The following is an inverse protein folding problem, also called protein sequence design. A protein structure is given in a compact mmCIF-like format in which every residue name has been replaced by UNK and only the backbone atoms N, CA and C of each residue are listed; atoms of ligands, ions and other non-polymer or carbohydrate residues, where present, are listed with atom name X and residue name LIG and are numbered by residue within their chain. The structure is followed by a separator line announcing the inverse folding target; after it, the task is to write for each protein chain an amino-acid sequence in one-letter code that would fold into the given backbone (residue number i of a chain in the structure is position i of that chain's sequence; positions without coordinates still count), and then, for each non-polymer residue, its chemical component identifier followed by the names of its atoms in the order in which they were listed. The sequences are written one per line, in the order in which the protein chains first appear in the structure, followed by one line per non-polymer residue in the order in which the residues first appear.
data_IF_669457982610
#
_entry.id   IF_669457982610
#
_cell.length_a   1.000
_cell.length_b   1.000
_cell.length_c   1.000
_cell.angle_alpha   90.00
_cell.angle_beta   90.00
_cell.angle_gamma   90.00
#
_symmetry.space_group_name_H-M   'P 1'
#
loop_
_entity.id
_entity.type
_entity.pdbx_description
1 polymer ?
#
# COMPACT_ATOMS: atom_id res chain seq x y z
N UNK A 1 11.72 8.27 -7.18
CA UNK A 1 10.43 8.51 -6.73
C UNK A 1 10.10 6.73 -6.59
N UNK A 2 10.01 6.06 -5.89
CA UNK A 2 9.85 4.62 -6.05
C UNK A 2 8.52 3.63 -6.49
N UNK A 3 7.21 5.09 -5.55
CA UNK A 3 6.17 4.55 -5.83
C UNK A 3 5.45 4.97 -7.48
N UNK A 4 6.03 5.82 -7.49
CA UNK A 4 6.08 7.02 -9.00
C UNK A 4 6.87 5.88 -10.24
N UNK A 5 7.52 5.15 -10.29
CA UNK A 5 8.19 3.93 -10.90
C UNK A 5 7.65 3.10 -10.95
N UNK A 6 6.68 2.48 -9.67
CA UNK A 6 5.85 1.29 -9.98
C UNK A 6 4.84 1.80 -10.95
N UNK A 7 3.89 2.59 -11.37
CA UNK A 7 3.41 3.23 -12.40
C UNK A 7 3.03 2.31 -13.68
N UNK A 8 2.63 1.27 -13.97
CA UNK A 8 2.45 1.02 -15.16
C UNK A 8 3.65 -0.53 -15.40
N UNK A 9 4.06 -0.43 -14.00
CA UNK A 9 5.08 -1.67 -13.87
C UNK A 9 4.44 -2.72 -12.73
N UNK A 10 3.83 -2.33 -11.95
CA UNK A 10 3.17 -3.02 -10.84
C UNK A 10 1.58 -3.63 -11.48
N UNK A 11 1.24 -4.94 -10.97
CA UNK A 11 0.07 -5.09 -11.01
C UNK A 11 -0.28 -5.80 -9.66
N UNK A 12 -1.65 -5.16 -9.48
CA UNK A 12 -2.36 -6.02 -7.93
C UNK A 12 -2.39 -7.81 -8.68
N UNK A 13 -2.17 -8.25 -7.19
CA UNK A 13 -1.98 -9.81 -7.09
C UNK A 13 -2.21 -9.73 -5.31
N UNK A 14 -3.68 -10.26 -5.43
CA UNK A 14 -3.57 -10.94 -4.14
C UNK A 14 -3.04 -11.66 -3.44
N UNK A 15 -2.33 -11.45 -2.48
CA UNK A 15 -1.17 -12.33 -1.67
C UNK A 15 0.52 -12.26 -2.31
N UNK A 16 0.30 -11.18 -3.24
CA UNK A 16 1.70 -11.10 -4.03
C UNK A 16 2.82 -10.04 -2.50
N UNK A 17 3.92 -10.58 -2.51
CA UNK A 17 4.49 -9.94 -1.72
C UNK A 17 6.02 -9.59 -2.25
N UNK A 18 6.39 -8.94 -1.93
CA UNK A 18 8.39 -7.89 -1.98
C UNK A 18 8.80 -9.20 -1.65
N UNK A 19 8.85 -10.26 -1.12
CA UNK A 19 9.97 -11.10 -0.55
C UNK A 19 10.24 -12.52 -1.76
N UNK A 20 8.87 -12.85 -2.49
CA UNK A 20 8.49 -14.21 -3.35
C UNK A 20 8.54 -13.32 -4.74
N UNK A 21 9.93 -12.92 -4.93
CA UNK A 21 10.63 -12.44 -6.37
C UNK A 21 10.15 -13.84 -7.14
N UNK A 22 10.40 -14.49 -6.50
CA UNK A 22 10.27 -15.63 -7.55
C UNK A 22 9.29 -15.76 -8.36
N UNK A 23 10.02 -15.52 -9.35
CA UNK A 23 8.98 -15.36 -11.24
C UNK A 23 7.90 -15.94 -10.62
N UNK A 24 6.92 -15.31 -10.33
CA UNK A 24 5.30 -16.27 -10.14
C UNK A 24 5.41 -17.41 -11.66
N UNK A 25 4.94 -18.54 -11.67
CA UNK A 25 4.68 -18.95 -12.69
C UNK A 25 3.79 -18.34 -13.19
N UNK A 26 4.08 -17.72 -14.55
CA UNK A 26 2.80 -17.01 -15.31
C UNK A 26 1.07 -18.10 -15.01
N UNK A 27 0.50 -17.27 -14.07
CA UNK A 27 -1.02 -17.93 -13.79
C UNK A 27 -1.81 -18.08 -14.74
N UNK A 28 -2.36 -19.45 -15.28
CA UNK A 28 -2.76 -19.78 -16.23
C UNK A 28 -4.15 -18.86 -16.21
N UNK A 29 -4.21 -18.02 -16.95
CA UNK A 29 -5.01 -17.24 -17.20
C UNK A 29 -6.68 -18.02 -17.29
N UNK A 30 -7.47 -18.03 -16.42
CA UNK A 30 -9.13 -18.79 -16.74
C UNK A 30 -9.87 -17.66 -15.62
N UNK A 31 -10.14 -16.27 -15.93
CA UNK A 31 -11.80 -15.94 -15.63
C UNK A 31 -12.90 -15.50 -16.59
N UNK A 32 -14.16 -16.20 -16.41
CA UNK A 32 -14.72 -15.74 -17.14
C UNK A 32 -15.55 -14.42 -17.45
N UNK A 33 -15.03 -13.67 -16.29
CA UNK A 33 -15.70 -12.01 -16.64
C UNK A 33 -13.69 -11.40 -15.74
N UNK A 34 -13.05 -10.52 -16.91
CA UNK A 34 -11.97 -9.56 -16.36
C UNK A 34 -10.79 -10.21 -15.87
N UNK A 35 -9.78 -9.34 -15.39
CA UNK A 35 -8.47 -10.11 -14.84
C UNK A 35 -8.72 -10.86 -13.70
N UNK A 36 -8.17 -12.14 -13.41
CA UNK A 36 -8.22 -12.51 -12.32
C UNK A 36 -7.39 -12.24 -11.30
N UNK A 37 -7.95 -12.23 -9.59
CA UNK A 37 -7.37 -11.99 -8.53
C UNK A 37 -5.89 -12.21 -8.34
N UNK A 38 -5.29 -13.25 -8.95
CA UNK A 38 -4.19 -13.83 -8.80
C UNK A 38 -3.27 -13.70 -10.15
N UNK A 39 -3.86 -13.43 -10.97
CA UNK A 39 -2.88 -13.65 -12.25
C UNK A 39 -1.80 -11.97 -11.97
N UNK A 40 -0.51 -12.70 -12.53
CA UNK A 40 0.33 -12.07 -12.96
C UNK A 40 1.05 -11.81 -14.29
N UNK A 41 0.93 -10.68 -14.95
CA UNK A 41 1.40 -10.59 -16.25
C UNK A 41 2.84 -10.84 -16.95
N UNK A 42 3.24 -11.40 -17.55
CA UNK A 42 4.74 -11.63 -17.99
C UNK A 42 5.69 -10.11 -18.06
N UNK A 43 6.46 -9.56 -17.18
CA UNK A 43 7.01 -8.47 -17.60
C UNK A 43 6.76 -7.58 -16.08
N UNK A 44 6.00 -8.02 -15.69
CA UNK A 44 5.13 -7.37 -14.74
C UNK A 44 5.64 -7.94 -13.08
N UNK A 45 5.40 -6.82 -12.46
CA UNK A 45 5.99 -7.15 -10.75
C UNK A 45 4.60 -6.95 -10.00
N UNK A 46 4.20 -8.15 -9.37
CA UNK A 46 3.01 -8.63 -8.59
C UNK A 46 2.91 -8.55 -7.16
N UNK A 47 1.92 -7.25 -6.94
CA UNK A 47 2.32 -7.03 -5.60
C UNK A 47 0.61 -6.95 -5.25
N UNK A 48 0.10 -7.27 -3.83
CA UNK A 48 -0.75 -6.75 -3.14
C UNK A 48 -0.76 -5.57 -2.51
N UNK A 49 -1.28 -4.70 -1.62
CA UNK A 49 -1.39 -3.20 -1.15
C UNK A 49 -0.08 -3.73 -0.13
N UNK A 50 -0.10 -4.58 0.96
CA UNK A 50 0.94 -4.59 1.64
C UNK A 50 1.80 -5.36 1.20
N UNK A 51 2.53 -5.95 0.30
CA UNK A 51 3.67 -6.40 -0.29
C UNK A 51 4.24 -5.06 -1.86
N UNK A 52 2.91 -4.32 -1.82
CA UNK A 52 3.63 -3.06 -2.06
C UNK A 52 4.03 -1.58 -1.46
N UNK A 53 3.64 -1.70 -0.41
CA UNK A 53 3.77 -1.03 1.07
C UNK A 53 5.34 -1.52 1.18
N UNK A 54 5.31 -2.85 1.27
CA UNK A 54 6.91 -3.65 1.55
C UNK A 54 7.82 -3.39 0.71
N UNK A 55 7.36 -3.19 -1.00
CA UNK A 55 8.57 -3.17 -1.72
C UNK A 55 9.12 -1.77 -1.73
N UNK A 56 7.93 -0.30 -1.61
CA UNK A 56 8.54 0.86 -1.59
C UNK A 56 9.41 0.81 -0.43
N UNK A 57 9.16 0.66 0.62
CA UNK A 57 10.27 0.49 2.21
C UNK A 57 11.09 0.01 1.76
N UNK A 58 11.61 -1.53 1.13
CA UNK A 58 12.67 -1.89 1.13
C UNK A 58 13.48 -1.39 0.11
N UNK A 59 12.95 -0.80 -0.96
CA UNK A 59 13.83 -0.22 -1.88
C UNK A 59 13.94 1.38 -1.70
N UNK A 60 13.73 1.62 -0.52
CA UNK A 60 14.05 3.38 0.32
C UNK A 60 14.79 2.87 1.26
N UNK A 61 15.68 1.86 1.73
CA UNK A 61 16.01 1.00 2.61
C UNK A 61 15.63 1.21 4.17
N UNK A 62 14.80 1.38 4.19
CA UNK A 62 13.32 1.49 5.40
C UNK A 62 13.32 0.02 6.19
N UNK A 63 13.27 -0.14 7.50
CA UNK A 63 13.57 -1.42 7.29
C UNK A 63 12.11 -2.02 7.43
N UNK A 64 11.86 -3.32 7.91
CA UNK A 64 10.41 -3.68 7.54
C UNK A 64 9.67 -3.18 8.93
N UNK A 65 8.72 -3.06 8.32
CA UNK A 65 7.31 -2.86 9.51
C UNK A 65 5.97 -4.52 9.48
N UNK A 66 6.72 -5.62 9.28
CA UNK A 66 5.91 -6.33 9.32
C UNK A 66 5.32 -6.70 8.18
N UNK A 67 5.55 -6.81 7.21
CA UNK A 67 4.80 -6.42 5.63
C UNK A 67 4.97 -7.74 5.66
N UNK A 68 5.69 -8.87 5.71
CA UNK A 68 5.77 -10.28 5.88
C UNK A 68 4.84 -11.01 5.73
N UNK A 69 3.57 -10.65 6.96
CA UNK A 69 2.63 -11.10 7.64
C UNK A 69 1.48 -10.27 7.18
N UNK A 70 1.80 -9.71 5.92
CA UNK A 70 0.23 -8.99 5.66
C UNK A 70 0.06 -7.65 6.10
N UNK A 71 -1.33 -7.06 5.60
CA UNK A 71 -1.93 -5.89 6.33
C UNK A 71 -2.37 -6.13 7.53
N UNK A 72 -2.48 -7.81 8.36
CA UNK A 72 -2.63 -7.34 9.57
C UNK A 72 -1.34 -7.45 10.39
N UNK A 73 -0.25 -7.84 9.54
CA UNK A 73 0.68 -7.60 10.81
C UNK A 73 1.79 -6.26 10.47
N UNK A 74 0.99 -5.74 9.67
CA UNK A 74 1.50 -4.36 9.83
C UNK A 74 1.00 -3.52 10.85
N UNK A 75 -0.47 -3.31 10.62
CA UNK A 75 -1.75 -3.17 11.92
C UNK A 75 -1.61 -3.41 13.31
N UNK A 76 -1.04 -4.39 13.74
CA UNK A 76 -0.69 -5.44 14.80
C UNK A 76 -0.46 -4.41 15.95
N UNK A 77 0.07 -5.00 17.17
CA UNK A 77 0.14 -4.46 18.65
C UNK A 77 0.94 -2.85 18.45
N UNK A 78 1.06 -2.99 17.32
CA UNK A 78 2.65 -1.20 17.26
C UNK A 78 1.93 -0.81 16.65
N UNK A 79 0.38 -0.23 16.34
CA UNK A 79 -0.42 0.64 15.42
C UNK A 79 -1.07 1.19 16.06
N UNK A 80 -1.48 2.86 16.10
CA UNK A 80 -2.19 3.41 16.96
C UNK A 80 -3.29 3.49 16.51
N UNK A 81 -4.81 4.23 16.71
CA UNK A 81 -5.62 4.91 16.41
C UNK A 81 -5.67 5.92 16.12
N UNK A 82 -6.00 6.01 14.80
CA UNK A 82 -6.22 7.62 14.13
C UNK A 82 -7.11 8.47 14.84
N UNK A 83 -6.85 9.38 15.99
CA UNK A 83 -8.24 10.41 16.38
C UNK A 83 -8.53 11.34 16.17
N UNK A 84 -6.85 12.18 15.53
CA UNK A 84 -6.85 13.24 14.59
C UNK A 84 -6.36 13.10 13.00
N UNK A 85 -6.54 13.83 11.78
CA UNK A 85 -6.34 14.09 10.42
C UNK A 85 -6.11 15.47 10.57
N UNK A 86 -5.28 15.62 9.98
CA UNK A 86 -5.21 17.73 8.89
C UNK A 86 -4.21 16.88 7.65
N UNK A 87 -4.09 17.51 6.98
CA UNK A 87 -3.59 17.67 5.49
C UNK A 87 -3.50 19.08 5.35
N UNK A 88 -2.09 19.94 5.41
CA UNK A 88 -2.28 21.27 4.94
C UNK A 88 -0.99 21.31 4.13
N UNK A 89 -1.57 21.73 2.29
CA UNK A 89 -0.45 21.65 1.58
C UNK A 89 0.26 20.32 1.56
N UNK A 90 1.04 19.99 2.13
CA UNK A 90 2.15 19.23 1.81
C UNK A 90 2.56 18.53 2.56
N UNK A 91 2.25 18.83 3.88
CA UNK A 91 2.39 18.50 5.26
C UNK A 91 0.92 17.93 5.82
N UNK A 92 1.11 16.51 6.35
CA UNK A 92 -0.22 15.85 6.57
C UNK A 92 0.31 15.12 8.26
N UNK A 93 -0.15 15.58 9.12
CA UNK A 93 -0.50 15.51 10.31
C UNK A 93 -1.70 14.24 11.02
N UNK A 94 -1.21 13.61 11.79
CA UNK A 94 -1.99 12.11 11.99
C UNK A 94 -1.57 12.21 13.85
N UNK A 95 -2.42 12.64 14.92
CA UNK A 95 -2.57 12.70 16.10
C UNK A 95 -1.66 13.50 16.95
N UNK A 96 -1.86 14.40 16.56
CA UNK A 96 -0.78 15.75 16.55
C UNK A 96 0.76 15.94 15.90
N UNK A 97 1.17 14.49 14.93
CA UNK A 97 2.73 14.32 14.76
C UNK A 97 2.18 14.35 13.38
N UNK A 98 3.46 15.17 12.27
CA UNK A 98 3.73 15.06 11.00
C UNK A 98 4.43 13.28 10.99
N UNK A 99 3.33 13.37 9.52
CA UNK A 99 4.13 12.01 8.71
C UNK A 99 5.27 11.80 7.95
N UNK A 100 5.89 11.09 7.67
CA UNK A 100 7.53 11.16 7.44
C UNK A 100 7.27 9.93 6.66
N UNK A 101 7.85 10.44 5.25
CA UNK A 101 7.84 8.77 3.79
C UNK A 101 8.01 7.85 4.52
N UNK A 102 7.10 6.89 4.20
CA UNK A 102 7.74 5.65 4.76
C UNK A 102 6.24 4.48 5.67
N UNK A 103 5.99 5.92 6.51
CA UNK A 103 4.42 5.70 7.40
C UNK A 103 3.28 5.35 6.83
N UNK A 104 3.01 4.75 7.35
CA UNK A 104 2.04 3.80 6.86
C UNK A 104 0.34 3.93 7.28
N UNK A 105 -0.78 4.20 6.80
CA UNK A 105 -2.16 4.00 7.29
C UNK A 105 -3.01 2.95 6.43
N UNK A 106 -3.74 2.50 7.65
CA UNK A 106 -4.79 1.62 6.64
C UNK A 106 -5.61 0.56 7.62
N UNK A 107 -6.27 0.07 7.52
CA UNK A 107 -7.44 -0.96 8.07
C UNK A 107 -6.96 -2.30 8.26
N UNK A 108 -6.45 -2.75 9.53
CA UNK A 108 -6.00 -3.97 9.83
C UNK A 108 -7.08 -4.94 9.01
N UNK A 109 -6.77 -5.79 8.14
CA UNK A 109 -7.11 -6.92 7.36
C UNK A 109 -7.68 -6.73 6.08
N UNK A 110 -7.84 -5.60 5.91
CA UNK A 110 -8.74 -4.92 4.93
C UNK A 110 -7.05 -3.89 3.75
N UNK A 111 -6.65 -3.35 4.01
CA UNK A 111 -5.80 -2.40 2.89
C UNK A 111 -4.76 -1.84 3.41
N UNK A 112 -3.58 -1.42 3.25
CA UNK A 112 -3.00 -0.44 3.83
C UNK A 112 -2.17 0.67 2.65
N UNK A 113 -2.05 1.86 2.76
CA UNK A 113 -1.45 2.51 2.27
C UNK A 113 0.05 3.45 2.26
N UNK A 114 0.73 3.53 1.85
CA UNK A 114 2.18 4.06 2.28
C UNK A 114 2.15 5.55 2.37
N UNK A 115 2.88 6.76 3.10
CA UNK A 115 2.78 8.16 3.04
C UNK A 115 4.46 8.06 1.92
N UNK A 116 4.67 8.80 0.86
CA UNK A 116 5.86 9.11 0.18
C UNK A 116 5.95 10.53 -0.01
N UNK A 117 5.58 11.45 0.74
CA UNK A 117 5.90 12.83 1.33
C UNK A 117 5.16 13.70 0.29
N UNK A 118 5.23 14.97 0.43
CA UNK A 118 5.02 16.34 0.11
C UNK A 118 2.98 15.80 -0.06
N UNK A 119 2.50 15.55 0.98
CA UNK A 119 1.26 15.49 1.14
C UNK A 119 0.18 14.21 0.45
N UNK A 120 1.20 13.41 0.04
CA UNK A 120 0.87 12.12 -0.96
C UNK A 120 0.44 10.74 -0.30
N UNK A 121 -0.06 10.31 -0.38
CA UNK A 121 0.01 8.71 -0.58
C UNK A 121 -0.18 7.76 -1.53
N UNK A 122 0.28 6.73 -1.32
CA UNK A 122 0.72 5.57 -2.49
C UNK A 122 0.02 4.27 -2.26
N UNK A 123 -0.82 3.56 -3.19
CA UNK A 123 -1.21 2.00 -2.85
C UNK A 123 -1.41 1.02 -4.13
N UNK A 124 -1.60 0.06 -3.58
CA UNK A 124 -1.85 -0.91 -4.58
C UNK A 124 -3.15 -1.85 -4.53
N UNK A 125 -4.04 -1.86 -5.45
CA UNK A 125 -5.59 -2.13 -5.42
C UNK A 125 -5.70 -2.97 -6.25
N UNK A 126 -6.74 -3.60 -6.22
CA UNK A 126 -7.36 -4.82 -7.09
C UNK A 126 -8.87 -4.20 -7.79
N UNK A 127 -9.61 -2.91 -7.60
CA UNK A 127 -11.05 -2.18 -7.56
C UNK A 127 -11.21 -2.49 -8.93
N UNK A 128 -12.27 -1.61 -9.44
CA UNK A 128 -13.10 -1.37 -10.48
C UNK A 128 -12.19 -0.79 -11.58
N UNK A 129 -11.10 -1.59 -12.04
CA UNK A 129 -9.98 -0.91 -13.06
C UNK A 129 -8.62 -1.29 -12.91
N UNK A 130 -8.42 -1.39 -11.53
CA UNK A 130 -7.18 -1.82 -11.11
C UNK A 130 -6.35 -3.15 -11.13
N UNK A 131 -7.45 -3.74 -11.53
CA UNK A 131 -6.76 -5.23 -11.80
C UNK A 131 -6.10 -5.26 -13.11
N UNK A 132 -6.49 -4.41 -14.08
CA UNK A 132 -5.48 -4.05 -15.54
C UNK A 132 -3.82 -3.68 -15.18
N UNK A 133 -3.36 -4.53 -15.73
CA UNK A 133 -1.64 -3.98 -15.85
C UNK A 133 -2.02 -2.76 -16.05
N UNK A 134 -1.02 -2.00 -15.29
CA UNK A 134 -0.48 -0.45 -15.02
C UNK A 134 -1.79 0.39 -14.10
N UNK A 135 -3.16 -0.34 -14.08
CA UNK A 135 -3.71 0.51 -13.13
C UNK A 135 -3.80 0.31 -11.87
N UNK A 136 -2.53 -0.33 -10.84
CA UNK A 136 -3.07 -1.32 -9.85
C UNK A 136 -2.64 -0.15 -8.49
N UNK A 137 -1.64 0.82 -8.97
CA UNK A 137 -1.04 1.63 -8.42
C UNK A 137 -1.72 3.09 -7.89
N UNK A 138 -2.26 3.24 -7.17
CA UNK A 138 -2.79 4.68 -6.69
C UNK A 138 -2.09 5.61 -6.17
N UNK A 139 -1.61 6.68 -6.49
CA UNK A 139 -0.73 8.00 -6.27
C UNK A 139 -2.36 9.31 -5.57
N UNK A 140 -2.38 9.50 -4.67
CA UNK A 140 -3.31 11.04 -4.19
C UNK A 140 -3.07 11.80 -3.24
N UNK A 141 -3.43 12.60 -2.92
CA UNK A 141 -3.22 13.44 -1.73
C UNK A 141 -4.15 13.32 -0.57
N UNK A 142 -3.27 13.65 -0.16
CA UNK A 142 -4.09 13.30 2.33
C UNK A 142 -5.10 14.10 2.08
N UNK A 143 -5.48 15.57 1.62
CA UNK A 143 -6.56 16.26 1.38
C UNK A 143 -7.95 15.52 1.65
N UNK A 144 -7.89 14.22 0.55
CA UNK A 144 -8.91 13.53 0.99
C UNK A 144 -8.95 12.49 2.02
N UNK A 145 -9.54 12.73 3.47
CA UNK A 145 -9.40 12.12 4.92
C UNK A 145 -9.87 10.60 4.76
N UNK A 146 -8.58 10.10 5.14
CA UNK A 146 -9.06 8.35 4.38
C UNK A 146 -10.06 8.17 6.01
N UNK A 147 -10.34 8.74 6.56
CA UNK A 147 -11.71 8.49 7.63
C UNK A 147 -12.79 8.39 7.25
N UNK A 148 -13.55 9.57 6.17
CA UNK A 148 -14.26 9.60 4.88
C UNK A 148 -14.29 8.07 4.13
N UNK A 149 -13.16 7.72 4.14
CA UNK A 149 -13.28 6.08 3.71
C UNK A 149 -13.75 5.25 4.34
N UNK A 150 -12.85 5.27 5.40
CA UNK A 150 -13.06 4.14 6.38
C UNK A 150 -13.24 4.05 7.83
N UNK A 151 -14.44 5.05 8.20
CA UNK A 151 -15.38 5.15 9.18
C UNK A 151 -14.62 4.34 10.47
N UNK A 152 -13.74 5.23 11.12
CA UNK A 152 -13.51 4.57 12.68
C UNK A 152 -12.80 3.43 12.89
N UNK A 153 -12.24 2.89 11.56
CA UNK A 153 -11.09 1.30 11.79
C UNK A 153 -10.22 1.72 11.22
N UNK A 154 -9.88 2.98 10.98
CA UNK A 154 -8.37 3.16 10.75
C UNK A 154 -7.31 3.01 11.71
N UNK A 155 -6.06 1.89 11.40
CA UNK A 155 -4.86 2.65 12.26
C UNK A 155 -3.85 2.88 11.40
N UNK A 156 -2.97 3.74 12.09
CA UNK A 156 -1.90 4.75 11.95
C UNK A 156 -0.16 3.83 12.76
N UNK A 157 0.32 2.98 11.52
CA UNK A 157 1.94 2.90 12.36
C UNK A 157 3.08 3.99 11.46
N UNK A 158 3.57 4.37 12.63
CA UNK A 158 4.27 5.45 12.44
C UNK A 158 5.60 4.29 12.58
N UNK A 159 6.75 4.62 11.58
CA UNK A 159 7.89 4.05 11.60
C UNK A 159 8.95 4.79 12.18
N UNK A 160 9.45 4.71 13.52
CA UNK A 160 10.84 4.92 14.20
C UNK A 160 11.42 3.83 14.38
N UNK A 161 12.73 3.52 14.50
CA UNK A 161 12.96 2.90 15.65
C UNK A 161 12.80 2.48 16.88
N UNK A 162 12.76 1.92 17.36
CA UNK A 162 12.63 1.80 18.95
C UNK A 162 14.02 2.33 19.37
#
# INVERSE_FOLDING_TARGET
DIAYSSVGNVTYRFGGKAQNQQSFPVDTYQCEKGPCKDYCPEGQICLDCSGFANFVRTCAGLPPAGESYGTAGIFDSHAEAIETWSANGNTVTINGRELEPGDMVGRPKNHVIIYIGNGKFADSHGGSGGRKAGNAIGIFDAKYPLETLWEGKTRYVRWRNP
#
